data_IF_789149541352
#
_entry.id   IF_789149541352
#
_cell.length_a   1.000
_cell.length_b   1.000
_cell.length_c   1.000
_cell.angle_alpha   90.00
_cell.angle_beta   90.00
_cell.angle_gamma   90.00
#
_symmetry.space_group_name_H-M   'P 1'
#
loop_
_entity.id
_entity.type
_entity.pdbx_description
1 polymer ?
#
# COMPACT_ATOMS: atom_id res chain seq x y z
N UNK A 1 21.51 -13.84 -8.60
CA UNK A 1 22.19 -12.59 -9.04
C UNK A 1 22.51 -11.26 -8.22
N UNK A 2 23.92 -10.90 -8.23
CA UNK A 2 24.32 -10.07 -6.96
C UNK A 2 23.43 -8.77 -7.51
N UNK A 3 22.79 -8.12 -6.85
CA UNK A 3 21.70 -7.06 -6.79
C UNK A 3 22.42 -5.99 -6.51
N UNK A 4 23.61 -5.75 -7.17
CA UNK A 4 24.07 -4.32 -7.04
C UNK A 4 23.15 -3.20 -7.27
N UNK A 5 22.09 -3.00 -6.37
CA UNK A 5 21.38 -2.13 -5.81
C UNK A 5 22.15 -0.32 -5.99
N UNK A 6 22.11 0.11 -6.87
CA UNK A 6 22.91 1.44 -7.30
C UNK A 6 22.16 2.41 -6.85
N UNK A 7 21.93 2.95 -5.51
CA UNK A 7 21.28 4.08 -4.74
C UNK A 7 21.51 5.19 -5.51
N UNK A 8 20.20 5.93 -5.62
CA UNK A 8 20.72 7.22 -6.38
C UNK A 8 20.88 8.29 -5.08
N UNK A 9 22.24 8.91 -5.23
CA UNK A 9 22.27 9.93 -4.71
C UNK A 9 21.32 10.83 -3.38
N UNK A 10 20.41 10.84 -3.58
CA UNK A 10 18.98 11.50 -2.97
C UNK A 10 18.34 10.50 -1.88
N UNK A 11 18.90 9.23 -2.36
CA UNK A 11 18.43 8.07 -1.52
C UNK A 11 19.19 8.20 -0.10
N UNK A 12 20.11 8.80 -0.18
CA UNK A 12 21.40 9.07 0.83
C UNK A 12 21.78 10.13 1.61
N UNK A 13 20.61 11.07 0.99
CA UNK A 13 20.49 12.26 2.24
C UNK A 13 19.56 12.77 2.11
N UNK A 14 19.11 13.08 3.70
CA UNK A 14 17.96 13.91 3.39
C UNK A 14 17.65 15.17 3.09
N UNK A 15 16.57 15.57 2.29
CA UNK A 15 16.25 16.45 1.88
C UNK A 15 16.12 17.75 2.02
N UNK A 16 16.94 19.07 1.68
CA UNK A 16 16.76 20.24 2.99
C UNK A 16 15.16 20.66 3.36
N UNK A 17 14.28 20.25 3.01
CA UNK A 17 13.21 20.92 2.95
C UNK A 17 12.99 20.31 4.57
N UNK A 18 13.41 19.10 4.70
CA UNK A 18 12.78 17.86 5.63
C UNK A 18 13.54 18.34 7.12
N UNK A 19 13.09 19.39 7.59
CA UNK A 19 14.25 20.13 8.72
C UNK A 19 12.92 19.72 9.94
N UNK A 20 13.56 20.53 11.11
CA UNK A 20 13.19 21.00 12.06
C UNK A 20 11.55 21.56 12.16
N UNK A 21 11.52 22.70 11.01
CA UNK A 21 10.57 23.21 10.79
C UNK A 21 9.50 22.79 10.19
N UNK A 22 10.04 21.90 9.17
CA UNK A 22 8.62 21.49 8.37
C UNK A 22 8.19 20.25 9.19
N UNK A 23 9.04 19.40 10.32
CA UNK A 23 8.13 18.84 11.79
C UNK A 23 8.04 19.45 12.80
N UNK A 24 7.84 20.63 12.89
CA UNK A 24 7.34 21.37 13.71
C UNK A 24 5.91 21.52 13.22
N UNK A 25 5.74 21.89 12.10
CA UNK A 25 4.20 22.39 11.24
C UNK A 25 3.63 21.13 11.31
N UNK A 26 4.46 19.87 10.67
CA UNK A 26 3.08 18.62 10.63
C UNK A 26 2.57 18.17 11.82
N UNK A 27 3.62 18.23 13.28
CA UNK A 27 3.57 17.53 14.17
C UNK A 27 2.46 18.67 15.28
N UNK A 28 2.22 19.94 14.99
CA UNK A 28 1.46 20.79 15.48
C UNK A 28 -0.20 20.35 14.51
N UNK A 29 0.27 20.54 13.11
CA UNK A 29 -1.32 19.86 12.61
C UNK A 29 -1.52 18.75 12.86
N UNK A 30 -0.95 17.64 13.27
CA UNK A 30 -1.43 16.50 13.63
C UNK A 30 -2.12 16.29 15.07
N UNK A 31 -1.23 16.23 15.93
CA UNK A 31 -1.37 16.91 17.24
C UNK A 31 -2.86 17.63 17.82
N UNK A 32 -2.91 19.06 16.76
CA UNK A 32 -3.48 20.03 17.00
C UNK A 32 -3.14 20.85 18.19
N UNK A 33 -2.12 20.48 18.69
CA UNK A 33 -1.57 21.18 19.58
C UNK A 33 -0.48 22.48 19.63
N UNK A 34 -0.86 24.26 19.71
CA UNK A 34 0.16 25.33 18.78
C UNK A 34 1.30 25.16 20.04
N UNK A 35 0.84 24.67 21.20
CA UNK A 35 1.97 24.81 22.09
C UNK A 35 3.34 23.82 22.03
N UNK A 36 2.94 22.79 21.38
CA UNK A 36 4.19 21.72 20.42
C UNK A 36 5.51 22.44 19.97
N UNK A 37 6.95 22.22 20.55
CA UNK A 37 7.70 22.74 20.24
C UNK A 37 8.32 21.42 19.74
N UNK A 38 9.26 21.12 18.81
CA UNK A 38 10.45 20.64 18.36
C UNK A 38 11.25 20.95 18.99
N UNK A 39 11.96 19.90 19.50
CA UNK A 39 13.42 20.40 20.62
C UNK A 39 14.71 19.37 19.96
N UNK A 40 14.59 18.70 19.04
CA UNK A 40 15.83 17.84 18.36
C UNK A 40 14.78 16.75 17.56
N UNK A 41 16.36 16.48 15.98
CA UNK A 41 15.49 15.58 15.28
C UNK A 41 16.73 14.70 14.74
N UNK A 42 16.67 13.60 14.50
CA UNK A 42 17.66 12.55 13.93
C UNK A 42 16.68 12.16 12.95
N UNK A 43 17.86 12.02 12.16
CA UNK A 43 16.89 11.72 10.20
C UNK A 43 18.11 10.53 9.84
N UNK A 44 17.78 9.76 9.58
CA UNK A 44 18.34 8.62 8.69
C UNK A 44 17.93 7.90 7.23
N UNK A 45 18.72 8.01 6.46
CA UNK A 45 18.26 7.27 5.52
C UNK A 45 17.76 5.73 5.63
N UNK A 46 16.62 5.28 4.11
CA UNK A 46 16.64 4.22 4.77
C UNK A 46 15.91 4.05 3.00
N UNK A 47 16.48 4.33 1.90
CA UNK A 47 16.71 4.40 0.48
C UNK A 47 15.13 5.45 0.28
N UNK A 48 14.55 5.47 -0.90
CA UNK A 48 13.37 6.74 -0.82
C UNK A 48 12.41 6.91 0.43
N UNK A 49 13.03 6.54 1.08
CA UNK A 49 12.14 6.78 2.88
C UNK A 49 13.51 7.33 3.69
N UNK A 50 12.94 8.16 4.87
CA UNK A 50 13.78 8.37 5.60
C UNK A 50 12.89 8.18 7.19
N UNK A 51 13.97 7.36 8.16
CA UNK A 51 13.23 7.36 9.44
C UNK A 51 13.77 8.48 10.57
N UNK A 52 12.90 8.71 10.95
CA UNK A 52 13.03 10.37 11.61
C UNK A 52 12.47 9.72 13.22
N UNK A 53 13.43 10.01 14.28
CA UNK A 53 13.43 10.18 15.52
C UNK A 53 13.33 12.04 15.74
N UNK A 54 11.96 12.43 16.00
CA UNK A 54 11.77 13.82 16.65
C UNK A 54 11.66 14.13 18.71
N UNK A 55 12.24 14.67 18.67
CA UNK A 55 12.25 14.74 20.33
C UNK A 55 11.30 16.04 20.13
N UNK A 56 10.03 16.75 21.21
CA UNK A 56 9.34 17.55 21.15
C UNK A 56 9.16 17.72 22.38
N UNK A 57 8.35 18.92 22.72
CA UNK A 57 8.05 19.54 24.21
C UNK A 57 6.89 20.23 23.55
N UNK A 58 5.62 19.79 25.03
CA UNK A 58 4.34 20.35 25.48
C UNK A 58 4.45 20.97 26.72
N UNK A 59 4.09 22.25 26.47
CA UNK A 59 3.84 22.57 27.98
C UNK A 59 5.09 22.23 29.29
N UNK A 60 5.96 22.17 28.84
CA UNK A 60 7.12 21.47 29.18
C UNK A 60 7.45 20.56 29.58
N UNK A 61 6.49 19.95 29.05
CA UNK A 61 6.68 17.61 29.33
C UNK A 61 7.32 17.34 27.82
N UNK A 62 8.35 16.82 28.20
CA UNK A 62 9.50 15.95 26.53
C UNK A 62 8.50 14.88 26.38
N UNK A 63 8.82 14.59 24.98
CA UNK A 63 8.10 13.29 24.63
C UNK A 63 9.00 12.83 23.43
N UNK A 64 9.09 11.76 22.22
CA UNK A 64 9.41 11.42 21.27
C UNK A 64 8.98 10.82 20.63
N UNK A 65 9.07 10.34 19.05
CA UNK A 65 8.14 9.76 18.55
C UNK A 65 9.06 9.02 16.95
N UNK A 66 8.83 8.13 17.04
CA UNK A 66 9.43 7.77 15.75
C UNK A 66 8.53 8.02 14.36
N UNK A 67 9.33 8.64 13.00
CA UNK A 67 8.53 8.50 11.93
C UNK A 67 9.01 8.08 10.47
N UNK A 68 8.51 7.36 10.10
CA UNK A 68 8.46 7.45 8.53
C UNK A 68 8.15 8.45 7.52
N UNK A 69 8.95 8.86 6.77
CA UNK A 69 8.71 9.75 5.79
C UNK A 69 9.13 9.35 4.01
N UNK A 70 8.10 9.38 3.47
CA UNK A 70 8.10 8.67 2.15
C UNK A 70 8.63 10.10 0.88
N UNK A 71 9.62 10.64 0.28
CA UNK A 71 9.70 11.44 -0.54
C UNK A 71 9.52 11.24 -1.79
N UNK A 72 9.19 11.88 -2.58
CA UNK A 72 9.18 12.15 -4.03
C UNK A 72 10.80 11.71 -4.56
N UNK A 73 11.62 11.43 -5.26
CA UNK A 73 13.01 11.64 -5.68
C UNK A 73 13.19 12.96 -5.90
N UNK A 74 14.44 13.28 -5.08
CA UNK A 74 15.00 15.04 -5.92
C UNK A 74 15.99 14.93 -7.32
N UNK A 75 16.23 13.90 -7.43
CA UNK A 75 17.10 13.71 -8.23
C UNK A 75 16.62 13.53 -9.76
N UNK A 76 17.00 14.12 -10.49
CA UNK A 76 16.65 14.17 -12.41
C UNK A 76 17.13 12.84 -12.75
N UNK A 77 15.77 12.54 -13.71
CA UNK A 77 16.18 11.46 -13.99
C UNK A 77 14.84 10.32 -14.39
N UNK A 78 14.66 9.16 -15.05
CA UNK A 78 13.44 8.46 -15.26
C UNK A 78 12.74 8.08 -14.20
N UNK A 79 13.32 7.72 -13.15
CA UNK A 79 12.45 7.56 -11.96
C UNK A 79 11.60 8.66 -10.95
N UNK A 80 12.26 9.45 -11.12
CA UNK A 80 11.53 10.96 -11.14
C UNK A 80 10.12 11.72 -12.19
N UNK A 81 10.74 11.53 -13.19
CA UNK A 81 9.39 11.50 -14.48
C UNK A 81 8.86 10.22 -14.28
N UNK A 82 9.00 9.17 -14.02
CA UNK A 82 8.15 8.15 -13.86
C UNK A 82 6.95 8.28 -12.89
N UNK A 83 7.43 8.50 -11.59
CA UNK A 83 6.88 8.82 -10.41
C UNK A 83 6.03 10.03 -10.73
N UNK A 84 6.28 11.32 -10.90
CA UNK A 84 5.53 12.63 -11.06
C UNK A 84 4.47 12.51 -12.02
N UNK A 85 4.65 11.66 -13.18
CA UNK A 85 3.56 11.22 -13.88
C UNK A 85 2.32 10.21 -13.67
N UNK A 86 2.89 9.32 -12.31
CA UNK A 86 2.24 8.02 -11.81
C UNK A 86 1.20 8.29 -10.74
N UNK A 87 0.60 7.71 -10.00
CA UNK A 87 -0.48 8.08 -9.00
C UNK A 87 -0.55 7.40 -7.95
N UNK A 88 1.07 6.96 -7.72
CA UNK A 88 1.66 6.25 -6.97
C UNK A 88 1.15 6.65 -5.40
N UNK A 89 1.55 8.08 -5.06
CA UNK A 89 1.68 8.87 -4.02
C UNK A 89 0.44 9.40 -3.55
N UNK A 90 -0.89 9.89 -4.39
CA UNK A 90 -1.88 10.25 -4.30
C UNK A 90 -3.10 8.96 -3.74
N UNK A 91 -2.42 7.96 -4.25
CA UNK A 91 -3.31 6.33 -4.34
C UNK A 91 -2.83 6.09 -2.51
N UNK A 92 -2.07 6.13 -2.08
CA UNK A 92 -1.46 5.62 -0.50
C UNK A 92 -1.96 6.68 0.55
N UNK A 93 -1.93 8.09 -0.14
CA UNK A 93 -2.48 8.56 0.90
C UNK A 93 -3.87 8.58 0.62
N UNK A 94 -5.00 8.51 -0.13
CA UNK A 94 -6.00 8.07 -0.29
C UNK A 94 -6.37 6.39 0.72
N UNK A 95 -5.79 5.82 0.53
CA UNK A 95 -5.44 4.45 1.70
C UNK A 95 -5.55 4.79 3.08
N UNK A 96 -4.54 5.35 3.62
CA UNK A 96 -4.37 5.79 4.89
C UNK A 96 -5.56 6.62 5.07
N UNK A 97 -5.94 7.66 4.56
CA UNK A 97 -6.56 8.63 5.08
C UNK A 97 -7.85 8.59 4.26
N UNK A 98 -8.76 7.31 4.28
CA UNK A 98 -10.13 7.28 3.72
C UNK A 98 -10.67 6.06 3.48
N UNK A 99 -9.30 4.94 3.14
CA UNK A 99 -9.99 3.87 3.11
C UNK A 99 -9.68 2.99 4.14
N UNK A 100 -8.53 3.04 4.56
CA UNK A 100 -8.18 2.24 6.10
C UNK A 100 -9.10 2.29 7.20
N UNK A 101 -9.59 3.94 7.45
CA UNK A 101 -10.56 4.11 8.13
C UNK A 101 -11.87 3.48 8.30
N UNK A 102 -12.02 3.58 7.32
CA UNK A 102 -13.98 3.16 6.54
C UNK A 102 -13.47 1.07 6.76
N UNK A 103 -12.17 0.46 6.35
CA UNK A 103 -12.02 -0.86 6.82
C UNK A 103 -12.12 -1.33 7.91
N UNK A 104 -11.31 -0.39 9.05
CA UNK A 104 -11.22 -0.43 10.58
C UNK A 104 -12.23 -0.44 10.93
N UNK A 105 -13.61 0.63 11.09
CA UNK A 105 -14.89 0.45 11.25
C UNK A 105 -15.62 -1.08 11.20
N UNK A 106 -14.44 -1.66 10.26
CA UNK A 106 -15.71 -3.06 10.11
C UNK A 106 -15.31 -4.25 10.03
N UNK A 107 -14.01 -3.91 10.08
CA UNK A 107 -12.71 -5.21 10.68
C UNK A 107 -12.53 -5.69 12.22
N UNK A 108 -13.15 -6.87 12.73
CA UNK A 108 -12.65 -7.69 13.85
C UNK A 108 -11.68 -8.37 13.46
N UNK A 109 -10.49 -8.62 14.59
CA UNK A 109 -9.52 -9.65 14.44
C UNK A 109 -9.20 -11.05 14.38
N UNK A 110 -8.01 -11.44 13.82
CA UNK A 110 -7.74 -12.84 14.20
C UNK A 110 -6.15 -13.23 13.53
N UNK A 111 -5.48 -13.87 13.86
CA UNK A 111 -4.97 -15.27 14.48
C UNK A 111 -3.71 -15.42 12.89
N UNK A 112 -2.17 -15.63 12.86
CA UNK A 112 -1.26 -15.55 12.62
C UNK A 112 -0.62 -15.70 10.53
N UNK A 113 -1.11 -17.01 10.41
CA UNK A 113 -0.98 -17.51 8.76
C UNK A 113 -2.05 -16.66 7.99
N UNK A 114 -3.03 -17.14 8.70
CA UNK A 114 -4.57 -16.95 8.49
C UNK A 114 -4.94 -15.33 8.58
N UNK A 115 -4.09 -14.96 9.64
CA UNK A 115 -4.20 -13.20 10.16
C UNK A 115 -3.93 -12.24 8.36
N UNK A 116 -2.61 -13.10 7.69
CA UNK A 116 -2.24 -12.59 6.41
C UNK A 116 -3.24 -12.40 5.50
N UNK A 117 -3.22 -13.94 5.31
CA UNK A 117 -4.38 -14.26 4.55
C UNK A 117 -5.96 -13.54 4.97
N UNK A 118 -6.19 -13.39 5.78
CA UNK A 118 -7.74 -13.02 6.26
C UNK A 118 -7.79 -11.77 6.32
N UNK A 119 -6.61 -11.17 6.36
CA UNK A 119 -6.74 -9.57 6.03
C UNK A 119 -6.42 -9.09 4.69
N UNK A 120 -6.11 -9.58 4.01
CA UNK A 120 -6.58 -9.61 2.57
C UNK A 120 -7.85 -10.08 2.21
N UNK A 121 -8.41 -11.21 2.64
CA UNK A 121 -10.03 -11.68 2.42
C UNK A 121 -10.57 -10.54 2.96
N UNK A 122 -10.50 -10.67 4.11
CA UNK A 122 -11.40 -9.53 4.74
C UNK A 122 -11.76 -8.35 4.13
N UNK A 123 -10.27 -7.57 3.65
CA UNK A 123 -9.33 -6.51 2.98
C UNK A 123 -10.56 -6.66 1.57
N UNK A 124 -10.28 -7.41 1.19
CA UNK A 124 -11.24 -7.87 -0.50
C UNK A 124 -12.80 -8.05 -0.33
N UNK A 125 -13.41 -8.69 1.25
CA UNK A 125 -15.11 -8.85 1.57
C UNK A 125 -15.28 -7.43 1.42
N UNK A 126 -15.05 -6.60 2.84
CA UNK A 126 -15.43 -5.67 3.13
C UNK A 126 -15.25 -4.56 1.37
N UNK A 127 -13.97 -4.86 0.43
CA UNK A 127 -14.33 -3.77 -0.42
C UNK A 127 -15.10 -4.12 -1.36
N UNK A 128 -15.72 -5.28 -1.48
CA UNK A 128 -16.62 -6.18 -2.37
C UNK A 128 -18.21 -5.26 -2.37
N UNK A 129 -18.33 -5.57 -0.80
CA UNK A 129 -19.72 -4.88 0.03
C UNK A 129 -19.31 -3.50 -0.14
N UNK A 130 -18.92 -2.66 0.00
CA UNK A 130 -18.68 -1.12 -0.47
C UNK A 130 -18.71 -1.04 -1.55
N UNK A 131 -18.75 -0.89 -2.42
CA UNK A 131 -18.30 -1.04 -3.89
C UNK A 131 -20.24 -1.36 -4.68
N UNK A 132 -20.74 -2.74 -3.56
CA UNK A 132 -21.79 -3.27 -4.23
C UNK A 132 -23.06 -1.95 -3.41
N UNK A 133 -23.02 -1.77 -2.69
CA UNK A 133 -23.49 -0.69 -1.56
C UNK A 133 -23.59 0.91 -1.87
N UNK A 134 -22.50 1.28 -2.18
CA UNK A 134 -21.63 2.48 -2.72
C UNK A 134 -21.42 2.80 -3.85
N UNK A 135 -21.93 2.34 -5.37
CA UNK A 135 -21.02 2.42 -6.75
C UNK A 135 -20.33 3.45 -6.68
N UNK A 136 -18.96 3.48 -7.01
CA UNK A 136 -18.31 4.94 -6.61
C UNK A 136 -17.29 5.31 -5.48
N UNK A 137 -17.56 4.29 -4.37
CA UNK A 137 -16.69 4.78 -3.18
C UNK A 137 -15.56 4.66 -3.19
N UNK A 138 -14.76 4.41 -4.61
CA UNK A 138 -13.17 4.49 -4.52
C UNK A 138 -13.02 5.26 -6.00
N UNK A 139 -14.06 6.06 -6.92
CA UNK A 139 -13.92 6.16 -7.78
C UNK A 139 -12.50 7.53 -7.48
N UNK A 140 -12.28 8.01 -6.35
CA UNK A 140 -11.21 8.66 -5.67
C UNK A 140 -9.67 7.89 -5.96
N UNK A 141 -10.01 6.97 -6.50
CA UNK A 141 -8.75 5.97 -6.15
C UNK A 141 -8.25 5.90 -7.09
N UNK A 142 -6.90 7.13 -7.36
CA UNK A 142 -6.59 7.73 -8.82
C UNK A 142 -5.38 6.52 -9.54
N UNK A 143 -5.13 5.51 -9.11
CA UNK A 143 -3.88 4.96 -9.26
C UNK A 143 -4.85 3.88 -10.28
N UNK A 144 -4.89 3.47 -11.16
CA UNK A 144 -4.66 2.05 -12.63
C UNK A 144 -3.43 2.09 -13.27
N UNK A 145 -2.45 1.16 -13.76
CA UNK A 145 -1.73 1.16 -13.90
C UNK A 145 -1.81 1.91 -15.71
N UNK A 146 -3.23 1.64 -16.05
CA UNK A 146 -3.52 2.14 -17.25
C UNK A 146 -3.34 3.77 -17.65
N UNK A 147 -3.61 4.51 -16.57
CA UNK A 147 -3.61 6.03 -16.21
C UNK A 147 -1.85 6.49 -16.03
N UNK A 148 -1.17 5.49 -16.63
CA UNK A 148 0.96 5.88 -16.36
C UNK A 148 0.67 6.19 -17.85
N UNK A 149 1.19 7.26 -18.82
CA UNK A 149 1.62 7.09 -19.81
C UNK A 149 2.72 6.50 -20.01
N UNK A 150 2.38 5.24 -21.02
CA UNK A 150 3.56 4.41 -22.06
C UNK A 150 3.80 4.04 -21.29
N UNK A 151 3.10 3.22 -20.30
CA UNK A 151 3.44 2.02 -19.27
C UNK A 151 3.14 0.88 -20.08
N UNK A 152 2.42 0.16 -20.66
CA UNK A 152 2.91 -0.48 -21.97
C UNK A 152 4.39 -0.81 -23.13
N UNK A 153 4.63 0.33 -22.71
CA UNK A 153 5.65 0.90 -23.66
C UNK A 153 7.04 0.48 -23.21
N UNK A 154 7.12 0.41 -21.56
CA UNK A 154 7.94 0.35 -21.02
C UNK A 154 8.70 -1.23 -21.27
N UNK A 155 9.71 -1.25 -20.46
CA UNK A 155 11.27 -2.56 -20.95
C UNK A 155 10.41 -3.89 -19.96
N UNK A 156 9.86 -3.19 -18.75
CA UNK A 156 8.98 -4.28 -17.53
C UNK A 156 8.02 -4.49 -18.02
N UNK A 157 7.37 -4.04 -18.99
CA UNK A 157 5.75 -4.80 -19.31
C UNK A 157 6.13 -5.83 -20.36
N UNK A 158 7.03 -5.48 -21.22
CA UNK A 158 7.65 -6.75 -22.59
C UNK A 158 7.85 -7.65 -22.24
N UNK A 159 7.85 -8.91 -21.02
CA UNK A 159 8.64 -9.68 -20.35
C UNK A 159 6.87 -10.60 -19.53
N UNK A 160 5.78 -9.25 -19.28
CA UNK A 160 4.62 -9.62 -18.67
C UNK A 160 3.98 -9.82 -18.65
N UNK A 161 3.32 -10.25 -20.39
CA UNK A 161 2.22 -10.02 -21.08
C UNK A 161 0.88 -10.51 -20.73
N UNK A 162 1.38 -11.78 -20.23
CA UNK A 162 -0.56 -12.37 -20.07
C UNK A 162 -1.09 -11.88 -19.06
N UNK A 163 -0.68 -12.29 -18.01
CA UNK A 163 -1.42 -11.93 -16.62
C UNK A 163 -1.51 -10.40 -16.23
N UNK A 164 -0.93 -9.69 -16.64
CA UNK A 164 -0.84 -8.20 -17.30
C UNK A 164 -1.63 -7.47 -17.55
N UNK A 165 -1.96 -8.11 -19.00
CA UNK A 165 -2.80 -7.86 -20.27
C UNK A 165 -4.26 -8.00 -19.45
N UNK A 166 -4.68 -9.45 -18.62
CA UNK A 166 -5.81 -9.77 -18.11
C UNK A 166 -6.05 -8.80 -17.33
N UNK A 167 -5.56 -7.99 -16.19
CA UNK A 167 -5.56 -7.05 -15.13
C UNK A 167 -5.97 -5.87 -15.66
N UNK A 168 -4.95 -5.20 -16.72
CA UNK A 168 -5.43 -3.95 -17.55
C UNK A 168 -6.88 -3.85 -18.50
N UNK A 169 -7.57 -5.40 -18.88
CA UNK A 169 -8.40 -5.81 -19.18
C UNK A 169 -9.53 -5.40 -18.36
N UNK A 170 -9.25 -5.80 -17.20
CA UNK A 170 -10.38 -6.12 -15.63
C UNK A 170 -10.61 -4.87 -15.41
N UNK A 171 -9.42 -4.24 -15.12
CA UNK A 171 -9.64 -2.33 -14.96
C UNK A 171 -10.46 -1.50 -15.41
N UNK A 172 -10.03 -1.56 -17.17
CA UNK A 172 -10.83 -0.94 -18.41
C UNK A 172 -12.27 -1.60 -18.45
N UNK A 173 -11.98 -2.79 -18.23
CA UNK A 173 -13.76 -3.21 -18.19
C UNK A 173 -14.58 -2.78 -16.88
N UNK A 174 -14.10 -2.22 -15.72
CA UNK A 174 -14.81 -1.84 -14.65
C UNK A 174 -15.18 -0.61 -14.80
N UNK A 175 -13.95 0.35 -15.61
CA UNK A 175 -14.27 1.27 -15.69
C UNK A 175 -15.32 1.86 -16.61
N UNK A 176 -15.10 1.35 -17.88
CA UNK A 176 -15.77 1.62 -19.40
C UNK A 176 -16.69 0.94 -19.45
N UNK A 177 -17.32 -0.39 -18.38
CA UNK A 177 -18.44 -1.33 -18.94
C UNK A 177 -18.33 -2.36 -17.80
N UNK A 178 -18.54 -1.93 -16.48
CA UNK A 178 -18.70 -2.37 -15.20
C UNK A 178 -20.09 -3.56 -15.34
N UNK A 179 -19.50 -4.74 -15.41
CA UNK A 179 -20.86 -6.12 -15.05
C UNK A 179 -20.74 -6.34 -13.84
N UNK A 180 -22.53 -6.59 -14.02
CA UNK A 180 -23.50 -6.61 -12.60
C UNK A 180 -22.83 -8.03 -12.20
N UNK A 181 -22.31 -8.89 -12.61
CA UNK A 181 -22.41 -10.13 -12.12
C UNK A 181 -20.60 -10.55 -11.58
N UNK A 182 -19.85 -9.38 -11.53
CA UNK A 182 -18.76 -9.56 -11.68
C UNK A 182 -17.66 -9.31 -9.98
N UNK A 183 -17.31 -9.86 -9.40
CA UNK A 183 -16.91 -10.10 -8.54
C UNK A 183 -15.41 -8.83 -8.18
N UNK A 184 -15.80 -7.15 -8.38
CA UNK A 184 -14.75 -6.02 -8.64
C UNK A 184 -14.85 -6.05 -6.89
N UNK A 185 -13.41 -5.93 -6.64
CA UNK A 185 -12.55 -5.69 -4.88
C UNK A 185 -11.34 -4.61 -4.92
N UNK A 186 -11.36 -4.15 -4.26
CA UNK A 186 -10.10 -3.15 -4.10
C UNK A 186 -8.95 -4.13 -4.19
N UNK A 187 -8.10 -4.26 -5.28
CA UNK A 187 -7.08 -4.87 -4.83
C UNK A 187 -6.02 -4.53 -4.40
N UNK A 188 -5.11 -5.05 -3.17
CA UNK A 188 -3.88 -4.26 -2.77
C UNK A 188 -2.91 -4.38 -3.78
N UNK A 189 -2.44 -5.12 -4.90
CA UNK A 189 -1.50 -4.78 -5.85
C UNK A 189 -0.23 -5.12 -5.56
N UNK A 190 0.34 -4.98 -4.24
CA UNK A 190 1.32 -5.31 -3.65
C UNK A 190 1.53 -6.33 -3.25
N UNK A 191 0.79 -7.19 -2.83
CA UNK A 191 0.43 -8.08 -1.33
C UNK A 191 1.33 -9.14 -1.05
N UNK A 192 2.93 -8.63 -0.04
CA UNK A 192 4.03 -9.89 -0.11
C UNK A 192 4.55 -9.29 1.17
N UNK A 193 4.99 -10.16 1.90
CA UNK A 193 5.90 -10.25 3.36
C UNK A 193 6.81 -9.15 3.63
N UNK A 194 7.15 -8.07 2.78
CA UNK A 194 7.91 -7.46 2.72
C UNK A 194 7.40 -5.94 3.36
N UNK A 195 5.90 -6.02 3.02
CA UNK A 195 4.80 -5.00 2.81
C UNK A 195 3.84 -4.73 4.24
N UNK A 196 4.97 -5.93 5.46
CA UNK A 196 3.43 -6.05 6.74
C UNK A 196 4.80 -5.89 7.71
N UNK A 197 4.07 -5.52 8.55
CA UNK A 197 5.19 -5.36 9.81
C UNK A 197 4.42 -6.46 10.43
N UNK A 198 4.96 -7.36 11.30
CA UNK A 198 4.25 -8.41 12.44
C UNK A 198 4.82 -7.13 14.10
N UNK A 199 3.76 -7.67 15.09
CA UNK A 199 3.97 -7.58 16.20
C UNK A 199 4.93 -8.73 16.84
N UNK A 200 4.93 -8.66 18.66
CA UNK A 200 5.44 -9.84 19.29
C UNK A 200 4.11 -10.79 19.18
N UNK A 201 2.81 -10.28 19.01
CA UNK A 201 1.94 -11.89 18.85
C UNK A 201 1.72 -12.36 17.46
N UNK A 202 2.67 -11.92 16.38
CA UNK A 202 2.34 -11.75 15.26
C UNK A 202 1.43 -11.49 14.24
N UNK A 203 0.60 -10.84 15.22
CA UNK A 203 -0.59 -10.09 14.25
C UNK A 203 0.03 -8.44 13.24
N UNK A 204 -0.07 -8.80 12.28
CA UNK A 204 0.32 -7.96 11.19
C UNK A 204 -0.45 -6.88 10.76
N UNK A 205 0.57 -5.40 10.46
CA UNK A 205 -0.02 -4.01 9.86
C UNK A 205 0.24 -4.46 8.13
N UNK A 206 -0.75 -4.12 7.85
CA UNK A 206 -0.50 -4.09 5.97
C UNK A 206 0.04 -2.57 5.56
N UNK A 207 1.08 -2.38 4.67
CA UNK A 207 2.03 -1.14 4.64
C UNK A 207 2.27 -0.90 3.33
N UNK A 208 2.66 0.23 2.42
CA UNK A 208 2.71 0.29 0.85
C UNK A 208 1.30 -0.06 0.17
N UNK A 209 0.73 0.86 -0.30
CA UNK A 209 -0.68 0.99 -0.81
C UNK A 209 -1.02 1.32 -2.17
N UNK A 210 0.58 1.61 -2.52
CA UNK A 210 0.74 2.63 -3.53
C UNK A 210 0.44 2.32 -4.98
N UNK A 211 0.33 0.68 -5.01
CA UNK A 211 -0.19 -0.30 -5.97
C UNK A 211 -1.99 -0.80 -6.15
N UNK A 212 -2.43 0.27 -4.79
CA UNK A 212 -4.32 -0.78 -4.77
C UNK A 212 -4.68 -0.05 -6.06
N UNK A 213 -5.80 -0.94 -7.04
CA UNK A 213 -6.37 -0.33 -7.79
C UNK A 213 -7.67 -1.63 -7.59
N UNK A 214 -9.20 -1.00 -8.89
CA UNK A 214 -10.07 -1.91 -8.61
C UNK A 214 -9.99 -3.06 -9.79
N UNK A 215 -9.82 -4.38 -8.95
CA UNK A 215 -9.89 -5.60 -9.66
C UNK A 215 -10.41 -6.73 -9.97
N UNK A 216 -10.19 -7.54 -10.65
CA UNK A 216 -11.01 -8.98 -9.94
C UNK A 216 -9.94 -9.32 -8.56
N UNK A 217 -11.34 -9.85 -8.18
CA UNK A 217 -11.08 -10.85 -6.28
C UNK A 217 -9.57 -11.41 -6.93
N UNK A 218 -9.35 -12.68 -8.27
CA UNK A 218 -8.32 -13.37 -8.14
C UNK A 218 -6.95 -12.82 -8.33
N UNK A 219 -6.93 -11.37 -8.70
CA UNK A 219 -5.39 -10.85 -9.07
C UNK A 219 -4.59 -10.91 -7.33
N UNK A 220 -4.85 -10.72 -6.55
CA UNK A 220 -3.97 -10.59 -5.46
C UNK A 220 -3.85 -12.12 -4.86
N UNK A 221 -4.58 -12.97 -5.32
CA UNK A 221 -4.65 -14.08 -4.62
C UNK A 221 -4.28 -14.49 -5.38
N UNK A 222 -3.77 -14.68 -6.69
CA UNK A 222 -2.98 -15.72 -7.66
C UNK A 222 -1.51 -14.51 -7.22
N UNK A 223 -1.06 -13.51 -6.83
CA UNK A 223 -0.07 -13.03 -6.66
C UNK A 223 0.90 -13.12 -4.82
N UNK A 224 -0.63 -13.56 -4.14
CA UNK A 224 -0.18 -13.87 -2.26
C UNK A 224 0.38 -15.61 -2.56
N UNK A 225 -0.19 -16.07 -4.18
CA UNK A 225 0.14 -17.79 -3.98
C UNK A 225 1.59 -17.74 -4.19
N UNK A 226 2.31 -16.78 -5.26
CA UNK A 226 3.71 -16.83 -5.29
C UNK A 226 4.90 -16.04 -4.52
N UNK A 227 4.01 -15.21 -3.82
CA UNK A 227 4.76 -13.90 -2.67
C UNK A 227 4.97 -14.71 -1.22
N UNK A 228 3.80 -15.66 -1.22
CA UNK A 228 3.63 -16.26 0.24
C UNK A 228 4.63 -18.03 0.88
N UNK A 229 4.10 -18.38 -0.66
CA UNK A 229 4.10 -19.77 -0.30
C UNK A 229 5.12 -20.33 -0.93
N UNK A 230 5.96 -20.97 -0.21
CA UNK A 230 6.91 -22.24 -0.77
C UNK A 230 6.32 -22.63 -2.23
N UNK A 231 7.28 -23.26 -3.02
CA UNK A 231 7.09 -23.99 -3.99
C UNK A 231 6.36 -25.30 -4.08
N UNK A 232 6.82 -26.25 -3.00
CA UNK A 232 5.72 -27.37 -1.96
C UNK A 232 4.58 -26.82 -1.83
N UNK A 233 4.33 -25.79 -1.06
CA UNK A 233 3.01 -25.65 -0.05
C UNK A 233 2.32 -24.93 -1.29
N UNK A 234 2.91 -24.32 -2.91
CA UNK A 234 1.50 -24.13 -4.01
C UNK A 234 1.01 -25.02 -4.19
N UNK A 235 2.00 -25.97 -3.87
CA UNK A 235 1.19 -27.50 -4.55
C UNK A 235 0.54 -28.63 -4.08
N UNK A 236 0.57 -28.49 -2.53
CA UNK A 236 0.04 -29.43 -1.98
C UNK A 236 -1.31 -28.59 -1.03
N UNK A 237 -1.20 -27.36 -0.35
CA UNK A 237 -2.30 -26.61 0.20
C UNK A 237 -3.31 -25.60 -0.79
N UNK A 238 -2.86 -25.58 -2.04
CA UNK A 238 -3.57 -24.72 -2.83
C UNK A 238 -5.30 -24.51 -2.87
N UNK A 239 -5.69 -25.47 -2.35
CA UNK A 239 -7.19 -25.98 -2.15
C UNK A 239 -7.74 -25.60 -1.10
N UNK A 240 -6.99 -26.00 -0.03
CA UNK A 240 -7.06 -25.62 1.53
C UNK A 240 -7.14 -24.05 1.61
N UNK A 241 -6.02 -23.46 1.14
CA UNK A 241 -5.87 -22.06 0.79
C UNK A 241 -7.28 -21.09 -0.09
N UNK A 242 -7.76 -21.82 -0.94
CA UNK A 242 -9.03 -21.44 -1.53
C UNK A 242 -10.04 -21.20 -0.64
N UNK A 243 -10.15 -22.50 -0.35
CA UNK A 243 -11.30 -22.78 0.88
C UNK A 243 -11.53 -21.96 1.97
N UNK A 244 -10.29 -22.02 2.36
CA UNK A 244 -10.24 -20.77 3.75
C UNK A 244 -10.37 -19.11 2.78
N UNK A 245 -9.84 -18.66 1.88
CA UNK A 245 -10.32 -17.78 1.33
C UNK A 245 -11.75 -17.77 0.97
N UNK A 246 -12.47 -18.40 0.60
CA UNK A 246 -14.10 -18.19 0.04
C UNK A 246 -14.93 -18.01 1.29
N UNK A 247 -14.76 -19.29 2.11
CA UNK A 247 -15.54 -19.49 3.40
C UNK A 247 -14.80 -18.05 4.29
N UNK A 248 -14.21 -17.63 4.28
CA UNK A 248 -13.51 -16.05 5.49
C UNK A 248 -14.66 -15.35 4.37
N UNK A 249 -14.26 -15.29 3.42
CA UNK A 249 -14.97 -14.16 2.23
C UNK A 249 -16.54 -14.25 2.21
N UNK A 250 -17.06 -15.11 2.65
CA UNK A 250 -18.53 -15.39 2.37
C UNK A 250 -19.12 -14.51 3.95
N UNK A 251 -17.96 -15.44 5.14
CA UNK A 251 -18.21 -14.70 6.24
C UNK A 251 -18.46 -13.49 6.84
N UNK A 252 -17.59 -12.51 6.06
CA UNK A 252 -17.40 -11.50 6.51
C UNK A 252 -18.30 -10.31 5.72
N UNK A 253 -19.36 -11.32 4.49
CA UNK A 253 -20.17 -10.12 4.15
C UNK A 253 -21.44 -9.74 4.87
#
# INVERSE_FOLDING_TARGET
MSDNINYNADELEAPSWLDEQFLQDALVKHFKEPSLIVTDSEISPASVMFRVHVEYSIQKRKFSKSLIIKTMPEAEGHKKEFLADSKIFPTEIAMFTQVLPKFRAILREADELRSVLGKLVKWQAVSFKLLKDQPGIFDELQFDLTTIPNFLEQDFTKDALSNFINMINVIREYRENRQANAYYVLCYGDFHIRNMMFNKDSDCMLLDFQLSYIGSIANDLHYAKYMLLSPNDRKDSCDALLYYYFDTFVRTL
#
